data_IF_555320281179
#
_entry.id   IF_555320281179
#
_cell.length_a   1.000
_cell.length_b   1.000
_cell.length_c   1.000
_cell.angle_alpha   90.00
_cell.angle_beta   90.00
_cell.angle_gamma   90.00
#
_symmetry.space_group_name_H-M   'P 1'
#
loop_
_entity.id
_entity.type
_entity.pdbx_description
1 polymer ?
#
# COMPACT_ATOMS: atom_id res chain seq x y z
N UNK A 1 -23.19 -6.42 20.00
CA UNK A 1 -23.82 -4.81 20.21
C UNK A 1 -22.48 -4.08 19.83
N UNK A 2 -22.18 -3.04 19.66
CA UNK A 2 -21.21 -1.76 19.23
C UNK A 2 -20.98 -1.05 20.55
N UNK A 3 -19.61 -1.71 21.45
CA UNK A 3 -19.35 -1.17 22.47
C UNK A 3 -17.85 -0.20 21.91
N UNK A 4 -19.33 0.97 22.14
CA UNK A 4 -18.10 2.10 21.77
C UNK A 4 -17.09 2.94 22.85
N UNK A 5 -15.84 2.06 23.32
CA UNK A 5 -15.68 2.77 24.70
C UNK A 5 -13.90 2.66 24.45
N UNK A 6 -13.66 2.47 23.12
CA UNK A 6 -11.90 2.10 23.11
C UNK A 6 -11.29 3.77 22.98
N UNK A 7 -10.21 3.98 23.58
CA UNK A 7 -9.20 5.13 23.20
C UNK A 7 -8.87 4.75 22.10
N UNK A 8 -8.17 5.59 21.09
CA UNK A 8 -7.27 5.38 20.18
C UNK A 8 -5.77 4.62 19.97
N UNK A 9 -5.66 4.43 21.33
CA UNK A 9 -4.40 4.07 21.87
C UNK A 9 -4.49 2.64 21.98
N UNK A 10 -5.92 2.37 22.70
CA UNK A 10 -6.32 0.67 23.21
C UNK A 10 -6.92 0.24 21.42
N UNK A 11 -7.48 1.07 20.47
CA UNK A 11 -7.78 0.37 19.24
C UNK A 11 -6.91 0.24 18.57
N UNK A 12 -5.66 1.15 18.73
CA UNK A 12 -4.16 1.08 17.58
C UNK A 12 -3.81 -0.83 18.01
N UNK A 13 -3.86 -0.87 19.66
CA UNK A 13 -3.45 -2.33 20.21
C UNK A 13 -3.90 -3.24 19.27
N UNK A 14 -5.40 -3.03 19.67
CA UNK A 14 -6.45 -4.08 18.79
C UNK A 14 -6.39 -4.46 17.32
N UNK A 15 -6.29 -3.25 16.74
CA UNK A 15 -6.00 -3.32 15.16
C UNK A 15 -4.90 -3.62 14.72
N UNK A 16 -3.96 -3.87 15.49
CA UNK A 16 -2.67 -3.67 15.17
C UNK A 16 -1.91 -2.93 14.23
N UNK A 17 -2.70 -1.61 14.20
CA UNK A 17 -2.24 0.16 13.64
C UNK A 17 -1.64 0.66 14.43
N UNK A 18 -0.90 1.66 14.42
CA UNK A 18 0.10 2.80 14.73
C UNK A 18 -1.07 3.99 15.04
N UNK A 19 -1.49 4.64 15.75
CA UNK A 19 -2.17 5.90 16.25
C UNK A 19 -2.42 6.70 15.26
N UNK A 20 -0.85 7.30 14.55
CA UNK A 20 -0.94 8.29 13.20
C UNK A 20 -1.44 7.39 11.77
N UNK A 21 -1.91 6.08 11.94
CA UNK A 21 -2.32 5.58 10.64
C UNK A 21 -3.96 5.53 10.83
N UNK A 22 -3.75 5.21 12.21
CA UNK A 22 -5.46 5.68 12.24
C UNK A 22 -6.34 7.03 12.04
N UNK A 23 -5.46 8.06 12.89
CA UNK A 23 -6.00 9.26 11.97
C UNK A 23 -5.38 9.68 10.87
N UNK A 24 -4.68 9.26 10.21
CA UNK A 24 -4.66 8.84 8.60
C UNK A 24 -5.67 8.15 8.50
N UNK A 25 -6.37 7.56 8.42
CA UNK A 25 -7.59 6.63 7.59
C UNK A 25 -8.56 7.43 7.98
N UNK A 26 -8.47 8.28 9.02
CA UNK A 26 -10.55 8.84 9.48
C UNK A 26 -10.23 10.34 8.82
N UNK A 27 -8.69 10.81 8.85
CA UNK A 27 -8.73 11.95 7.66
C UNK A 27 -9.29 11.66 6.21
N UNK A 28 -8.93 10.71 5.89
CA UNK A 28 -8.69 10.21 4.01
C UNK A 28 -10.65 9.53 3.78
N UNK A 29 -11.14 9.99 5.16
CA UNK A 29 -12.43 8.90 4.87
C UNK A 29 -12.94 7.64 4.79
N UNK A 30 -11.51 6.86 5.21
CA UNK A 30 -11.85 5.37 4.98
C UNK A 30 -12.52 4.89 6.32
N UNK A 31 -12.44 6.15 7.42
CA UNK A 31 -12.88 5.26 8.93
C UNK A 31 -14.30 6.16 9.27
N UNK A 32 -15.22 6.28 9.66
CA UNK A 32 -15.98 6.61 10.21
C UNK A 32 -15.58 7.65 11.56
N UNK A 33 -16.12 8.46 11.64
CA UNK A 33 -15.62 10.24 12.51
C UNK A 33 -15.56 9.25 13.60
N UNK A 34 -14.48 9.47 15.29
CA UNK A 34 -14.65 8.63 16.59
C UNK A 34 -15.91 9.49 17.01
N UNK A 35 -16.62 8.82 17.89
CA UNK A 35 -18.05 9.83 18.92
C UNK A 35 -17.25 10.48 20.10
N UNK A 36 -16.77 11.58 20.86
CA UNK A 36 -16.73 12.19 21.28
C UNK A 36 -17.42 12.13 22.76
N UNK A 37 -16.91 11.64 24.10
CA UNK A 37 -17.17 11.38 25.19
C UNK A 37 -17.09 12.90 25.65
N UNK A 38 -18.46 13.17 26.85
CA UNK A 38 -18.62 13.97 28.05
C UNK A 38 -17.31 14.86 27.73
N UNK A 39 -16.10 14.30 27.99
CA UNK A 39 -14.96 14.86 28.55
C UNK A 39 -13.91 15.38 27.13
N UNK A 40 -15.37 15.64 25.94
CA UNK A 40 -14.39 15.77 24.64
C UNK A 40 -12.75 14.84 24.17
N UNK A 41 -12.98 13.29 24.71
CA UNK A 41 -12.07 12.20 24.25
C UNK A 41 -12.90 11.35 23.23
N UNK A 42 -11.76 11.15 21.88
CA UNK A 42 -12.15 10.50 21.10
C UNK A 42 -12.65 9.06 21.38
N UNK A 43 -13.86 8.40 20.88
CA UNK A 43 -14.29 6.92 21.85
C UNK A 43 -14.47 5.98 20.21
N UNK A 44 -13.64 5.34 20.20
CA UNK A 44 -13.80 4.25 19.04
C UNK A 44 -14.17 2.90 19.16
N UNK A 45 -15.25 1.96 18.63
CA UNK A 45 -15.97 0.85 18.49
C UNK A 45 -15.35 -0.37 17.64
N UNK A 46 -16.11 -1.13 17.92
CA UNK A 46 -15.69 -2.61 17.04
C UNK A 46 -15.96 -2.77 15.76
N UNK A 47 -17.00 -1.67 15.38
CA UNK A 47 -17.02 -1.41 13.71
C UNK A 47 -15.46 -0.35 13.47
N UNK A 48 -14.69 -0.06 13.86
CA UNK A 48 -13.80 1.11 13.77
C UNK A 48 -12.65 -0.20 13.91
N UNK A 49 -12.55 -1.02 14.74
CA UNK A 49 -11.53 -2.29 14.68
C UNK A 49 -11.90 -2.97 13.97
N UNK A 50 -13.09 -3.61 13.28
CA UNK A 50 -13.22 -4.38 12.11
C UNK A 50 -12.88 -3.81 11.12
N UNK A 51 -13.29 -2.46 10.25
CA UNK A 51 -12.74 -1.77 9.39
C UNK A 51 -11.36 -1.82 9.29
N UNK A 52 -10.64 -1.28 10.11
CA UNK A 52 -9.01 -1.26 10.17
C UNK A 52 -8.26 -2.60 10.12
N UNK A 53 -8.67 -3.92 10.06
CA UNK A 53 -8.78 -4.75 9.58
C UNK A 53 -9.02 -4.87 8.75
N UNK A 54 -9.79 -4.94 7.95
CA UNK A 54 -10.42 -4.71 6.69
C UNK A 54 -9.28 -3.95 5.81
N UNK A 55 -8.95 -2.74 6.02
CA UNK A 55 -8.31 -1.69 5.37
C UNK A 55 -6.37 -2.39 5.41
N UNK A 56 -6.57 -3.26 6.77
CA UNK A 56 -5.52 -3.74 6.69
C UNK A 56 -4.71 -4.71 5.79
N UNK A 57 -5.86 -5.49 5.75
CA UNK A 57 -6.03 -7.19 4.70
C UNK A 57 -5.96 -6.41 3.60
N UNK A 58 -6.78 -5.22 2.83
CA UNK A 58 -6.35 -4.90 1.59
C UNK A 58 -4.90 -4.10 0.67
N UNK A 59 -4.43 -3.72 2.15
CA UNK A 59 -3.10 -3.03 2.11
C UNK A 59 -1.84 -3.98 1.94
N UNK A 60 -2.27 -5.24 2.89
CA UNK A 60 -1.65 -6.44 2.38
C UNK A 60 -1.53 -6.86 0.86
N UNK A 61 -2.54 -6.70 0.44
CA UNK A 61 -2.66 -7.09 -1.26
C UNK A 61 -2.07 -6.00 -2.02
N UNK A 62 -1.42 -5.03 -1.73
CA UNK A 62 -1.17 -3.61 -1.94
C UNK A 62 -1.96 -2.94 -2.90
N UNK A 63 -3.16 -2.73 -2.51
CA UNK A 63 -3.98 -2.15 -3.05
C UNK A 63 -3.89 -0.69 -2.59
N UNK A 64 -4.25 0.27 -3.46
CA UNK A 64 -4.07 1.70 -3.32
C UNK A 64 -5.80 2.05 -2.24
N UNK A 65 -5.34 3.10 -1.66
CA UNK A 65 -6.67 3.68 -1.06
C UNK A 65 -7.77 3.86 -1.39
N UNK A 66 -7.60 4.45 -2.97
CA UNK A 66 -8.85 4.32 -3.64
C UNK A 66 -9.22 3.22 -3.64
N UNK A 67 -9.12 1.60 -4.32
CA UNK A 67 -9.44 0.63 -4.31
C UNK A 67 -10.03 0.57 -2.94
N UNK A 68 -9.66 0.35 -2.29
CA UNK A 68 -9.99 0.05 -0.31
C UNK A 68 -11.14 1.38 -0.50
N UNK A 69 -11.16 2.49 -0.99
CA UNK A 69 -12.34 3.36 -0.60
C UNK A 69 -13.67 2.40 -1.66
N UNK A 70 -13.35 2.52 -2.86
CA UNK A 70 -14.66 1.55 -3.44
C UNK A 70 -14.94 0.14 -3.03
N UNK A 71 -14.30 -0.60 -2.14
CA UNK A 71 -14.69 -1.96 -1.68
C UNK A 71 -15.21 -1.32 -0.34
N UNK A 72 -15.23 -0.63 0.42
CA UNK A 72 -15.47 -0.12 1.44
C UNK A 72 -17.41 0.45 0.75
N UNK A 73 -17.22 1.12 0.20
CA UNK A 73 -18.28 1.59 -0.37
C UNK A 73 -19.58 0.27 -0.58
N UNK A 74 -18.94 -0.79 -1.30
CA UNK A 74 -19.90 -2.40 -1.53
C UNK A 74 -19.50 -2.72 -0.13
N UNK A 75 -18.90 -2.51 1.04
CA UNK A 75 -19.30 -3.35 2.57
C UNK A 75 -20.27 -2.56 3.03
N UNK A 76 -20.26 -1.62 2.58
CA UNK A 76 -21.42 -0.92 3.24
C UNK A 76 -22.84 -1.21 2.44
N UNK A 77 -22.84 -1.20 1.94
CA UNK A 77 -24.37 -1.03 0.75
C UNK A 77 -24.39 -2.56 0.43
N UNK A 78 -24.55 -3.92 1.21
CA UNK A 78 -24.43 -5.03 0.72
C UNK A 78 -25.91 -5.73 -0.44
N UNK A 79 -26.59 -5.02 -0.84
CA UNK A 79 -27.77 -5.23 -1.84
C UNK A 79 -26.83 -5.23 -3.16
N UNK A 80 -25.40 -4.51 -3.31
CA UNK A 80 -25.27 -4.00 -4.25
C UNK A 80 -24.40 -5.60 -5.04
N UNK A 81 -24.53 -5.66 -6.41
CA UNK A 81 -24.04 -7.39 -7.05
C UNK A 81 -22.12 -7.03 -6.85
N UNK A 82 -22.18 -8.22 -7.04
CA UNK A 82 -20.22 -8.78 -6.27
C UNK A 82 -19.48 -8.29 -8.09
N UNK A 83 -20.35 -7.71 -8.96
CA UNK A 83 -19.91 -7.63 -9.91
C UNK A 83 -19.13 -6.67 -10.46
N UNK A 84 -19.25 -5.27 -9.31
CA UNK A 84 -18.27 -4.23 -9.48
C UNK A 84 -17.07 -4.55 -8.76
N UNK A 85 -17.49 -5.50 -7.57
CA UNK A 85 -16.30 -5.92 -6.55
C UNK A 85 -15.40 -6.84 -7.58
N UNK A 86 -15.44 -7.57 -8.38
CA UNK A 86 -15.19 -8.32 -9.00
C UNK A 86 -14.42 -7.55 -10.13
N UNK A 87 -14.91 -6.59 -10.78
CA UNK A 87 -14.29 -5.33 -11.71
C UNK A 87 -12.64 -5.11 -10.99
N UNK A 88 -13.01 -4.49 -10.00
CA UNK A 88 -11.97 -3.54 -8.72
C UNK A 88 -10.84 -4.81 -8.75
N UNK A 89 -11.19 -5.88 -8.29
CA UNK A 89 -10.11 -7.19 -8.07
C UNK A 89 -9.25 -7.44 -9.63
N UNK A 90 -9.89 -7.65 -10.74
CA UNK A 90 -9.45 -7.54 -12.31
C UNK A 90 -8.57 -6.48 -12.55
N UNK A 91 -9.13 -5.89 -12.35
CA UNK A 91 -8.07 -3.93 -12.54
C UNK A 91 -6.57 -4.37 -11.70
N UNK A 92 -6.74 -4.56 -10.48
CA UNK A 92 -5.81 -4.59 -9.61
C UNK A 92 -4.97 -5.93 -9.74
N UNK A 93 -5.54 -7.17 -10.66
CA UNK A 93 -4.83 -7.85 -11.21
C UNK A 93 -3.92 -7.58 -12.45
N UNK A 94 -4.59 -6.79 -13.03
CA UNK A 94 -3.92 -6.02 -14.18
C UNK A 94 -2.76 -5.15 -13.79
N UNK A 95 -2.87 -4.87 -12.79
CA UNK A 95 -1.59 -3.62 -12.26
C UNK A 95 -0.61 -4.48 -11.85
N UNK A 96 -0.62 -5.35 -10.78
CA UNK A 96 -0.07 -6.42 -10.22
C UNK A 96 1.23 -7.29 -10.96
N UNK A 97 -0.32 -7.48 -12.54
CA UNK A 97 0.64 -8.62 -13.75
C UNK A 97 1.33 -7.21 -14.46
N UNK A 98 1.12 -5.87 -14.28
CA UNK A 98 2.09 -5.10 -15.06
C UNK A 98 3.63 -4.87 -14.43
N UNK A 99 3.45 -4.77 -13.09
CA UNK A 99 4.30 -4.68 -12.49
C UNK A 99 5.48 -5.83 -12.13
N UNK A 100 4.65 -7.25 -12.00
CA UNK A 100 5.59 -8.04 -12.30
C UNK A 100 6.50 -8.45 -13.93
N UNK A 101 6.01 -7.39 -14.83
CA UNK A 101 6.78 -7.40 -16.00
C UNK A 101 7.49 -6.45 -15.97
N UNK A 102 7.15 -5.50 -15.37
CA UNK A 102 8.23 -3.97 -14.67
C UNK A 102 9.71 -4.28 -14.28
N UNK A 103 9.27 -5.48 -13.31
CA UNK A 103 10.39 -5.82 -12.04
C UNK A 103 11.27 -6.63 -13.06
N UNK A 104 10.18 -7.91 -13.84
CA UNK A 104 11.17 -8.83 -14.89
C UNK A 104 12.04 -8.02 -15.50
N UNK A 105 11.86 -6.77 -16.64
CA UNK A 105 12.95 -6.37 -17.08
C UNK A 105 13.67 -5.84 -16.31
N UNK A 106 13.67 -4.87 -15.52
CA UNK A 106 14.27 -4.45 -14.39
C UNK A 106 15.77 -5.60 -14.10
N UNK A 107 15.14 -6.40 -13.41
CA UNK A 107 15.66 -7.87 -13.06
C UNK A 107 16.70 -8.45 -14.53
N UNK A 108 16.35 -7.68 -15.37
CA UNK A 108 17.38 -8.52 -16.84
C UNK A 108 17.89 -7.28 -17.20
N UNK A 109 18.02 -6.55 -16.69
CA UNK A 109 18.51 -5.30 -16.65
C UNK A 109 19.89 -5.33 -16.36
N UNK A 110 19.95 -5.34 -14.96
CA UNK A 110 20.48 -5.66 -13.82
C UNK A 110 21.53 -6.93 -13.72
N UNK A 111 21.25 -8.06 -14.32
CA UNK A 111 22.00 -9.25 -14.85
C UNK A 111 22.94 -9.02 -15.97
N UNK A 112 22.69 -8.06 -17.20
CA UNK A 112 23.14 -7.56 -17.94
C UNK A 112 24.32 -6.67 -17.86
N UNK A 113 23.87 -5.70 -16.51
CA UNK A 113 24.74 -4.87 -16.09
C UNK A 113 25.72 -5.66 -15.19
N UNK A 114 25.74 -7.16 -14.30
CA UNK A 114 26.36 -7.40 -13.67
C UNK A 114 27.44 -8.47 -14.27
N UNK A 115 26.92 -9.19 -15.35
CA UNK A 115 27.53 -9.32 -16.22
C UNK A 115 29.07 -8.52 -17.01
N UNK A 116 28.90 -7.48 -16.96
CA UNK A 116 30.04 -6.72 -17.35
C UNK A 116 31.05 -6.62 -16.60
N UNK A 117 30.88 -6.99 -15.32
CA UNK A 117 32.24 -7.12 -14.49
C UNK A 117 32.64 -8.67 -13.96
N UNK A 118 33.73 -9.17 -15.09
CA UNK A 118 34.17 -10.83 -15.32
C UNK A 118 35.62 -11.10 -14.58
N UNK A 119 36.13 -9.87 -14.05
CA UNK A 119 36.77 -10.00 -12.83
C UNK A 119 36.94 -9.32 -11.83
N UNK A 120 37.75 -9.67 -10.50
CA UNK A 120 38.15 -8.69 -9.52
C UNK A 120 39.05 -7.31 -10.04
N UNK A 121 38.82 -6.70 -10.48
CA UNK A 121 39.63 -5.44 -11.21
C UNK A 121 39.45 -4.45 -9.94
N UNK A 122 39.94 -3.11 -9.82
CA UNK A 122 40.04 -2.19 -9.34
C UNK A 122 39.68 -1.49 -9.85
N UNK A 123 38.46 -0.46 -9.13
CA UNK A 123 36.79 0.35 -9.64
C UNK A 123 37.24 0.98 -10.80
N UNK A 124 38.65 1.49 -11.02
CA UNK A 124 38.59 2.45 -12.18
C UNK A 124 38.57 1.47 -13.88
N UNK A 125 38.75 0.51 -13.38
CA UNK A 125 38.42 -0.48 -14.56
C UNK A 125 37.48 -1.83 -14.95
N UNK A 126 36.22 -1.10 -13.72
CA UNK A 126 35.09 -1.63 -13.35
C UNK A 126 34.17 -1.48 -15.05
N UNK A 127 33.60 -1.82 -15.59
CA UNK A 127 32.99 -2.06 -16.54
C UNK A 127 31.16 -1.57 -16.51
N UNK A 128 31.28 -2.08 -14.75
CA UNK A 128 29.54 -1.44 -14.36
C UNK A 128 29.78 -0.27 -14.21
N UNK A 129 30.56 0.05 -13.22
CA UNK A 129 30.97 1.87 -13.30
C UNK A 129 31.09 2.62 -14.36
N UNK A 130 31.67 2.66 -15.38
CA UNK A 130 31.82 2.86 -16.25
C UNK A 130 30.44 2.48 -16.98
N UNK A 131 29.49 1.65 -17.59
CA UNK A 131 28.33 2.13 -18.16
C UNK A 131 27.57 2.89 -17.38
N UNK A 132 27.23 2.59 -15.83
CA UNK A 132 26.60 3.85 -15.12
C UNK A 132 27.14 5.03 -15.64
N UNK A 133 28.01 5.39 -15.57
CA UNK A 133 28.60 6.72 -15.95
C UNK A 133 28.12 7.18 -17.21
N UNK A 134 28.20 6.65 -18.39
CA UNK A 134 28.49 6.98 -19.68
C UNK A 134 27.06 6.60 -20.55
N UNK A 135 26.41 5.91 -20.11
CA UNK A 135 24.87 5.56 -20.46
C UNK A 135 24.35 7.26 -20.44
N UNK A 136 24.11 8.07 -21.49
CA UNK A 136 22.98 9.17 -21.66
C UNK A 136 21.67 8.48 -22.56
N UNK A 137 21.26 8.83 -21.82
CA UNK A 137 19.60 8.71 -21.76
C UNK A 137 18.87 7.67 -21.56
N UNK A 138 19.11 6.83 -21.03
CA UNK A 138 17.78 5.98 -20.47
C UNK A 138 16.55 6.06 -19.58
N UNK A 139 15.68 6.40 -19.94
CA UNK A 139 14.42 7.27 -18.97
C UNK A 139 14.52 6.59 -17.76
N UNK A 140 14.95 7.31 -16.69
CA UNK A 140 14.86 7.32 -15.61
C UNK A 140 13.05 6.78 -15.26
N UNK A 141 12.79 5.31 -15.92
CA UNK A 141 11.67 5.04 -15.48
C UNK A 141 11.72 4.84 -13.63
N UNK A 142 10.85 5.88 -13.22
CA UNK A 142 10.73 5.79 -11.73
C UNK A 142 9.50 4.41 -11.73
N UNK A 143 10.16 3.43 -10.91
CA UNK A 143 9.51 2.17 -10.37
C UNK A 143 8.16 2.62 -9.79
N UNK A 144 6.85 3.26 -10.05
CA UNK A 144 5.87 4.00 -9.14
C UNK A 144 6.36 3.22 -8.13
N UNK A 145 6.64 3.74 -6.91
CA UNK A 145 6.61 3.67 -5.65
C UNK A 145 5.15 3.35 -5.09
N UNK A 146 4.33 2.43 -5.58
CA UNK A 146 2.98 1.96 -4.97
C UNK A 146 3.51 1.76 -3.36
N UNK A 147 2.97 2.65 -2.41
CA UNK A 147 2.76 3.27 -1.27
C UNK A 147 4.13 3.47 -0.81
N UNK A 148 3.89 4.57 -0.29
CA UNK A 148 4.28 5.27 0.85
C UNK A 148 3.71 4.62 1.93
N UNK A 149 4.38 3.12 1.75
CA UNK A 149 3.56 2.55 3.02
C UNK A 149 3.35 3.14 4.28
N UNK A 150 2.84 3.53 5.24
CA UNK A 150 2.81 3.75 6.59
C UNK A 150 2.95 2.44 7.25
N UNK A 151 4.57 2.43 7.36
CA UNK A 151 5.16 1.48 8.30
C UNK A 151 4.85 1.16 10.23
#
# INVERSE_FOLDING_TARGET
MNRMELKIGELAKRSGCQVETIRFYEKEGLLPPAIRSQGNYRLYGDSHAERLLFIRHCRSLDMTLHEIRQLLLFKDAPQETCTEVNQILDKHIDHVTHRIHELTELQKQLTQLRSLCHNSNAGKDCGILHNLATTEGMPIKKLGSHGEGCH
#
